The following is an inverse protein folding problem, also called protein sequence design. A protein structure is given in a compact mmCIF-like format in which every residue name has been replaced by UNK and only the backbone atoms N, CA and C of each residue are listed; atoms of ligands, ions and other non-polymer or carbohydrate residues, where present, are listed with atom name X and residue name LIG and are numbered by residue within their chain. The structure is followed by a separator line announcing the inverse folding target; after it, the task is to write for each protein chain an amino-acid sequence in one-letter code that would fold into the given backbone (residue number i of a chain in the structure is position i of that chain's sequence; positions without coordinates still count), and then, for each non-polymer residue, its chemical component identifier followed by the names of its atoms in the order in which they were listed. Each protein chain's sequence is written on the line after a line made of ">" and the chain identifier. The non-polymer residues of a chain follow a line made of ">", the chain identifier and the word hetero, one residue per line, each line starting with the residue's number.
data_IF_393921823857
#
_entry.id   IF_393921823857
#
_cell.length_a   1.000
_cell.length_b   1.000
_cell.length_c   1.000
_cell.angle_alpha   90.00
_cell.angle_beta   90.00
_cell.angle_gamma   90.00
#
_symmetry.space_group_name_H-M   'P 1'
#
loop_
_entity.id
_entity.type
_entity.pdbx_description
1 polymer ?
#
# COMPACT_ATOMS: atom_id res chain seq x y z
N UNK A 1 0.25 21.25 2.00
CA UNK A 1 -0.36 20.54 1.37
C UNK A 1 -1.16 19.79 2.79
N UNK A 2 -3.05 19.38 2.80
CA UNK A 2 -3.70 19.39 3.69
C UNK A 2 -3.27 17.48 3.65
N UNK A 3 -3.44 16.82 4.53
CA UNK A 3 -3.32 15.66 4.92
C UNK A 3 -4.88 14.57 4.20
N UNK A 4 -5.83 15.11 3.69
CA UNK A 4 -6.89 14.92 3.46
C UNK A 4 -6.45 14.42 1.48
N UNK A 5 -5.73 15.75 0.99
CA UNK A 5 -5.41 16.26 -0.53
C UNK A 5 -4.16 14.64 -0.83
N UNK A 6 -3.52 14.38 0.46
CA UNK A 6 -2.54 13.35 0.17
C UNK A 6 -2.88 12.14 0.10
N UNK A 7 -4.25 11.70 0.91
CA UNK A 7 -4.62 10.36 0.68
C UNK A 7 -5.74 10.28 -0.10
N UNK A 8 -6.15 10.91 -0.99
CA UNK A 8 -6.98 11.55 -2.28
C UNK A 8 -6.02 11.00 -3.13
N UNK A 9 -4.42 12.04 -3.81
CA UNK A 9 -3.71 11.82 -4.92
C UNK A 9 -3.36 10.51 -4.43
N UNK A 10 -2.84 9.73 -3.79
CA UNK A 10 -2.81 8.61 -3.49
C UNK A 10 -3.79 7.64 -3.72
N UNK A 11 -5.00 8.01 -3.54
CA UNK A 11 -5.94 7.20 -4.28
C UNK A 11 -6.28 7.16 -5.50
N UNK A 12 -6.07 8.31 -5.99
CA UNK A 12 -6.22 8.24 -7.69
C UNK A 12 -5.12 7.85 -8.46
N UNK A 13 -3.81 7.72 -7.69
CA UNK A 13 -3.16 6.78 -8.14
C UNK A 13 -2.65 5.66 -8.49
N UNK A 14 -2.73 5.25 -7.36
CA UNK A 14 -3.32 3.48 -6.96
C UNK A 14 -4.53 3.23 -8.19
N UNK A 15 -5.45 4.04 -8.50
CA UNK A 15 -6.31 3.48 -9.30
C UNK A 15 -5.65 3.52 -10.74
N UNK A 16 -5.16 4.64 -10.99
CA UNK A 16 -4.80 4.72 -12.46
C UNK A 16 -3.68 3.61 -12.94
N UNK A 17 -2.72 3.02 -11.55
CA UNK A 17 -1.82 1.89 -11.65
C UNK A 17 -2.26 0.62 -11.80
N UNK A 18 -3.95 0.54 -11.33
CA UNK A 18 -4.46 -0.22 -11.79
C UNK A 18 -4.75 -0.46 -13.02
N UNK A 19 -5.59 0.14 -13.60
CA UNK A 19 -5.47 0.24 -14.99
C UNK A 19 -4.70 0.60 -16.03
N UNK A 20 -3.47 0.81 -15.91
CA UNK A 20 -2.10 0.17 -16.35
C UNK A 20 -2.09 -0.75 -15.79
N UNK A 21 -2.06 -1.50 -14.93
CA UNK A 21 -1.81 -3.11 -14.90
C UNK A 21 -2.65 -3.80 -15.37
N UNK A 22 -3.79 -3.53 -15.84
CA UNK A 22 -5.09 -4.46 -16.67
C UNK A 22 -4.82 -4.40 -18.06
N UNK A 23 -4.00 -2.78 -18.48
CA UNK A 23 -3.80 -3.08 -19.76
C UNK A 23 -2.47 -3.20 -20.25
N UNK A 24 -1.53 -3.59 -19.75
CA UNK A 24 0.10 -4.21 -19.47
C UNK A 24 0.12 -4.98 -20.77
N UNK A 25 0.90 -5.21 -21.94
CA UNK A 25 0.97 -6.12 -22.80
C UNK A 25 2.34 -6.69 -22.12
N UNK A 26 2.13 -8.17 -22.43
CA UNK A 26 2.63 -9.26 -22.30
C UNK A 26 3.87 -8.96 -23.32
N UNK A 27 4.81 -9.62 -23.68
CA UNK A 27 5.75 -9.34 -24.87
C UNK A 27 5.33 -10.56 -26.03
N UNK A 28 4.37 -11.27 -25.74
CA UNK A 28 3.45 -11.94 -26.73
C UNK A 28 2.18 -11.34 -27.10
N UNK A 29 1.71 -10.84 -26.82
CA UNK A 29 0.62 -9.84 -26.86
C UNK A 29 1.05 -8.66 -27.50
N UNK A 30 -0.40 -8.46 -28.64
CA UNK A 30 -0.32 -6.86 -29.33
C UNK A 30 -1.17 -5.85 -28.37
N UNK A 31 -0.27 -4.93 -27.75
CA UNK A 31 -0.46 -3.44 -27.11
C UNK A 31 -2.02 -3.04 -27.92
N UNK A 32 -2.85 -2.44 -26.99
CA UNK A 32 -4.34 -1.55 -27.46
C UNK A 32 -3.84 -0.24 -26.88
N UNK A 33 -4.62 0.72 -27.17
CA UNK A 33 -4.83 2.26 -27.15
C UNK A 33 -4.70 2.44 -25.91
N UNK A 34 -4.62 1.64 -24.75
CA UNK A 34 -4.79 2.31 -23.54
C UNK A 34 -3.64 1.39 -23.12
N UNK A 35 -2.53 0.70 -23.98
CA UNK A 35 -1.78 -0.15 -23.15
C UNK A 35 -0.31 0.75 -23.07
N UNK A 36 0.49 0.93 -21.52
CA UNK A 36 1.73 1.34 -21.13
C UNK A 36 2.43 0.89 -22.25
N UNK A 37 3.85 1.75 -22.23
CA UNK A 37 5.26 1.66 -23.06
C UNK A 37 6.08 0.49 -22.25
N UNK A 38 5.41 -0.22 -20.82
CA UNK A 38 5.87 -1.48 -20.48
C UNK A 38 5.76 -2.66 -20.88
N UNK A 39 6.37 -3.32 -21.23
CA UNK A 39 6.09 -5.31 -21.27
C UNK A 39 6.42 -5.58 -20.32
N UNK A 40 5.51 -6.78 -20.36
CA UNK A 40 5.72 -8.13 -19.37
C UNK A 40 6.76 -9.16 -19.96
N UNK A 41 7.39 -9.58 -19.28
CA UNK A 41 8.42 -10.63 -19.71
C UNK A 41 7.74 -12.07 -19.65
N UNK A 42 8.20 -12.77 -19.75
CA UNK A 42 8.12 -14.08 -19.91
C UNK A 42 8.88 -14.56 -18.72
N UNK A 43 8.53 -15.79 -18.51
CA UNK A 43 9.24 -16.79 -17.29
C UNK A 43 9.86 -17.61 -18.36
N UNK A 44 10.74 -18.73 -17.56
CA UNK A 44 11.29 -19.97 -18.56
C UNK A 44 10.13 -21.06 -18.93
N UNK A 45 8.76 -21.10 -18.28
CA UNK A 45 7.72 -21.98 -18.49
C UNK A 45 6.59 -21.05 -19.30
N UNK A 46 6.98 -19.73 -20.08
CA UNK A 46 6.27 -19.21 -20.63
C UNK A 46 5.33 -18.63 -20.02
N UNK A 47 5.16 -17.85 -18.86
CA UNK A 47 4.02 -17.44 -18.01
C UNK A 47 4.46 -16.36 -17.67
N UNK A 48 3.59 -15.50 -18.02
CA UNK A 48 3.94 -13.79 -17.97
C UNK A 48 4.49 -13.53 -16.42
N UNK A 49 5.37 -12.97 -15.85
CA UNK A 49 5.65 -12.64 -14.74
C UNK A 49 5.30 -11.15 -14.66
N UNK A 50 4.41 -11.20 -13.65
CA UNK A 50 3.93 -10.05 -13.10
C UNK A 50 5.15 -9.86 -11.67
N UNK A 51 6.04 -8.46 -11.25
CA UNK A 51 6.45 -8.22 -9.69
C UNK A 51 5.92 -7.04 -9.51
N UNK A 52 6.87 -7.04 -7.87
CA UNK A 52 6.69 -5.34 -7.76
C UNK A 52 7.62 -4.31 -8.16
N UNK A 53 8.22 -5.46 -9.20
CA UNK A 53 9.04 -4.32 -10.21
C UNK A 53 8.75 -3.22 -11.54
N UNK A 54 7.19 -3.95 -11.79
CA UNK A 54 6.11 -3.42 -13.00
C UNK A 54 6.00 -2.49 -12.73
N UNK A 55 4.78 -2.97 -10.96
CA UNK A 55 3.93 -2.35 -10.73
C UNK A 55 4.84 -0.49 -9.90
N UNK A 56 6.19 -0.39 -9.46
CA UNK A 56 7.06 0.30 -9.34
C UNK A 56 7.05 1.40 -10.41
N UNK A 57 7.49 0.90 -11.30
CA UNK A 57 7.86 1.11 -12.41
C UNK A 57 6.46 2.27 -12.92
N UNK A 58 5.46 1.74 -13.54
CA UNK A 58 4.21 2.30 -13.94
C UNK A 58 3.57 3.54 -12.36
N UNK A 59 3.93 3.37 -11.60
CA UNK A 59 3.66 4.42 -10.78
C UNK A 59 4.77 5.37 -10.72
N UNK A 60 5.60 5.13 -10.86
CA UNK A 60 6.53 6.28 -11.49
C UNK A 60 6.96 6.97 -12.42
N UNK A 61 5.87 6.64 -13.37
CA UNK A 61 5.36 7.14 -14.68
C UNK A 61 4.33 8.00 -14.60
N UNK A 62 3.10 7.68 -13.94
CA UNK A 62 2.66 8.07 -13.23
C UNK A 62 2.07 9.53 -12.56
N UNK A 63 3.69 9.07 -11.34
CA UNK A 63 4.11 10.76 -10.91
C UNK A 63 5.06 11.53 -11.32
N UNK A 64 5.03 11.62 -12.76
CA UNK A 64 6.23 12.38 -13.77
C UNK A 64 4.89 12.99 -14.55
N UNK A 65 3.82 12.79 -14.15
CA UNK A 65 2.50 13.78 -14.59
C UNK A 65 1.78 14.74 -13.74
N UNK A 66 2.52 14.08 -12.44
CA UNK A 66 1.95 14.96 -11.06
C UNK A 66 2.83 15.92 -10.23
N UNK A 67 2.46 16.44 -9.34
CA UNK A 67 3.09 17.18 -8.35
C UNK A 67 4.08 16.91 -7.57
N UNK A 68 4.10 15.96 -7.55
CA UNK A 68 5.08 14.88 -6.51
C UNK A 68 6.75 14.42 -6.86
N UNK A 69 7.37 14.98 -5.68
CA UNK A 69 8.29 13.81 -6.31
C UNK A 69 8.72 13.18 -5.71
N UNK A 70 10.05 12.36 -6.26
CA UNK A 70 9.77 10.81 -5.42
C UNK A 70 11.41 10.35 -5.35
N UNK A 71 11.68 9.42 -4.42
CA UNK A 71 13.29 8.75 -4.20
C UNK A 71 12.72 6.87 -4.60
N UNK A 72 13.30 6.50 -4.54
CA UNK A 72 13.36 4.90 -4.89
C UNK A 72 14.47 4.19 -3.98
N UNK A 73 14.15 3.28 -3.13
CA UNK A 73 14.93 2.93 -2.47
C UNK A 73 15.24 3.12 -1.05
N UNK A 74 14.59 4.34 -0.33
CA UNK A 74 14.46 5.64 0.59
C UNK A 74 14.85 4.52 1.90
N UNK A 75 15.97 5.15 1.87
CA UNK A 75 16.08 4.38 3.53
C UNK A 75 15.05 5.44 4.61
N UNK A 76 14.68 4.34 5.75
CA UNK A 76 14.00 4.71 6.49
C UNK A 76 15.08 5.63 7.86
N UNK A 77 14.00 6.50 8.21
CA UNK A 77 14.32 7.30 9.38
C UNK A 77 14.75 6.67 10.64
N UNK A 78 13.59 5.88 10.94
CA UNK A 78 13.56 5.21 11.86
C UNK A 78 14.78 3.65 11.98
N UNK A 79 15.14 3.19 12.81
CA UNK A 79 15.81 2.06 13.02
C UNK A 79 15.12 0.72 13.67
N UNK A 80 15.09 -0.47 13.31
CA UNK A 80 14.18 -1.70 13.23
C UNK A 80 15.51 -2.96 13.51
N UNK A 81 14.62 -3.93 14.58
CA UNK A 81 15.00 -5.26 14.67
C UNK A 81 14.09 -6.32 13.99
N UNK A 82 13.96 -6.00 12.53
CA UNK A 82 13.63 -7.09 12.13
C UNK A 82 14.06 -8.76 11.72
N UNK A 83 15.56 -8.73 12.04
CA UNK A 83 16.38 -9.86 11.74
C UNK A 83 17.75 -10.09 12.51
N UNK A 84 18.06 -10.89 13.39
CA UNK A 84 18.90 -10.38 14.50
C UNK A 84 18.93 -9.62 15.43
N UNK A 85 19.93 -8.96 16.15
CA UNK A 85 19.78 -8.64 17.54
C UNK A 85 20.19 -6.70 17.67
N UNK A 86 20.87 -6.31 16.32
CA UNK A 86 21.33 -4.60 16.09
C UNK A 86 19.67 -4.21 15.53
N UNK A 87 19.68 -3.05 15.57
CA UNK A 87 19.27 -1.91 15.40
C UNK A 87 19.44 -1.18 13.94
N UNK A 88 19.16 -1.39 13.13
CA UNK A 88 19.37 -0.91 11.34
C UNK A 88 18.07 -0.28 10.94
N UNK A 89 18.46 0.84 10.01
CA UNK A 89 17.75 1.42 8.87
C UNK A 89 17.54 0.21 8.01
N UNK A 90 16.02 0.27 7.62
CA UNK A 90 15.42 -0.21 6.27
C UNK A 90 15.36 0.26 5.28
N UNK A 91 14.67 0.29 4.07
CA UNK A 91 14.28 0.84 2.87
C UNK A 91 12.86 0.85 2.64
N UNK A 92 12.37 1.98 2.14
CA UNK A 92 10.80 1.73 1.65
C UNK A 92 11.32 1.57 0.19
N UNK A 93 9.95 0.91 -0.61
CA UNK A 93 10.36 0.82 -2.13
C UNK A 93 10.53 2.00 -2.21
N UNK A 94 9.67 2.86 -2.61
CA UNK A 94 9.44 4.73 -2.74
C UNK A 94 9.20 5.06 -1.34
N UNK A 95 9.22 6.49 -1.68
CA UNK A 95 8.78 7.64 -0.65
C UNK A 95 8.86 9.01 -1.89
N UNK A 96 7.80 9.81 -0.94
CA UNK A 96 6.76 10.82 -2.21
C UNK A 96 7.24 11.97 -1.42
N UNK A 97 7.35 12.79 -1.79
CA UNK A 97 8.19 14.16 -1.47
C UNK A 97 6.79 15.23 -2.50
N UNK A 98 6.32 16.64 -1.79
CA UNK A 98 6.18 17.48 -1.75
C UNK A 98 7.39 18.81 -1.75
N UNK A 99 7.40 19.78 -2.73
CA UNK A 99 8.31 20.86 -2.91
C UNK A 99 7.09 22.11 -2.26
N UNK A 100 8.18 22.67 -1.10
CA UNK A 100 7.53 24.36 -1.38
C UNK A 100 8.71 25.08 -1.07
N UNK A 101 9.45 25.21 -0.29
CA UNK A 101 10.45 25.91 0.30
C UNK A 101 11.87 24.72 0.27
N UNK A 102 11.72 23.48 0.62
CA UNK A 102 12.54 22.36 0.80
C UNK A 102 11.34 21.37 0.44
N UNK A 103 11.67 19.85 0.53
CA UNK A 103 11.45 18.57 0.33
C UNK A 103 10.60 18.29 1.41
N UNK A 104 9.73 17.80 1.19
CA UNK A 104 8.91 17.04 2.38
C UNK A 104 8.43 16.22 2.35
N UNK A 105 9.15 14.94 2.89
CA UNK A 105 8.46 13.75 2.83
C UNK A 105 6.95 13.80 3.41
N UNK A 106 6.07 13.18 2.25
CA UNK A 106 4.46 13.19 2.80
C UNK A 106 4.46 11.58 2.43
N UNK A 107 4.49 10.52 2.01
CA UNK A 107 4.07 9.72 1.97
C UNK A 107 5.53 8.17 1.63
N UNK A 108 4.94 7.45 2.31
CA UNK A 108 6.08 6.05 1.89
C UNK A 108 5.15 4.90 1.24
N UNK A 109 5.76 4.25 0.04
CA UNK A 109 4.77 3.24 -0.71
C UNK A 109 5.92 1.53 -0.37
N UNK A 110 4.52 0.83 -0.07
CA UNK A 110 5.41 -0.33 -0.20
C UNK A 110 5.01 -0.99 -1.09
N UNK A 111 5.20 -1.93 -1.84
CA UNK A 111 5.11 -2.87 -3.42
C UNK A 111 5.23 -3.90 -2.81
N UNK A 112 3.96 -5.00 -3.26
CA UNK A 112 3.85 -6.62 -3.36
C UNK A 112 3.55 -7.27 -3.96
N UNK A 113 3.60 -8.05 -4.73
CA UNK A 113 3.08 -9.18 -5.48
C UNK A 113 3.06 -10.89 -4.79
N UNK A 114 2.06 -11.04 -5.40
CA UNK A 114 1.78 -12.81 -5.29
C UNK A 114 1.39 -12.82 -3.46
N UNK A 115 1.17 -13.95 -3.34
CA UNK A 115 1.02 -14.37 -1.97
C UNK A 115 2.44 -14.32 -1.25
N UNK A 116 2.43 -13.01 -0.17
CA UNK A 116 3.85 -12.99 0.55
C UNK A 116 3.51 -13.45 2.14
N UNK A 117 4.65 -13.69 2.82
CA UNK A 117 4.81 -14.26 4.00
C UNK A 117 4.13 -12.97 4.91
N UNK A 118 3.40 -13.91 6.28
CA UNK A 118 3.47 -13.19 7.07
C UNK A 118 4.72 -12.28 7.83
N UNK A 119 5.59 -12.87 8.01
CA UNK A 119 6.74 -12.05 8.08
C UNK A 119 7.17 -10.91 7.23
N UNK A 120 6.86 -11.17 6.26
CA UNK A 120 6.93 -9.88 5.06
C UNK A 120 6.07 -8.48 4.91
N UNK A 121 5.11 -8.96 5.69
CA UNK A 121 3.93 -8.05 5.39
C UNK A 121 4.33 -7.13 6.90
N UNK A 122 4.42 -7.87 7.71
CA UNK A 122 4.52 -7.65 9.45
C UNK A 122 5.62 -6.56 9.50
N UNK A 123 6.95 -7.02 8.67
CA UNK A 123 7.97 -5.61 8.22
C UNK A 123 7.99 -4.86 7.69
N UNK A 124 6.87 -4.63 6.71
CA UNK A 124 6.77 -3.43 5.73
C UNK A 124 5.95 -2.51 6.15
N UNK A 125 4.77 -3.77 7.21
CA UNK A 125 3.60 -2.56 8.23
C UNK A 125 4.41 -1.62 9.20
N UNK A 126 5.35 -2.40 9.67
CA UNK A 126 6.57 -2.47 10.76
C UNK A 126 6.56 -0.56 10.31
N UNK A 127 7.52 -0.30 9.39
CA UNK A 127 7.78 0.41 8.65
C UNK A 127 7.00 1.69 8.45
N UNK A 128 5.94 1.66 8.00
CA UNK A 128 4.90 1.86 7.63
C UNK A 128 3.94 3.46 8.28
N UNK A 129 4.19 2.40 9.95
CA UNK A 129 3.34 2.77 10.60
C UNK A 129 4.31 3.99 12.01
N UNK A 130 5.75 3.42 11.44
CA UNK A 130 7.17 4.08 12.23
C UNK A 130 7.36 5.38 11.86
N UNK A 131 7.56 5.15 10.73
CA UNK A 131 7.65 6.37 9.82
C UNK A 131 7.36 7.91 9.72
N UNK A 132 7.95 8.96 9.50
CA UNK A 132 6.90 10.49 9.56
C UNK A 132 6.59 10.69 11.17
N UNK A 133 7.37 10.06 12.28
CA UNK A 133 7.50 10.60 13.82
C UNK A 133 9.06 10.86 14.19
N UNK A 134 8.75 11.67 15.27
CA UNK A 134 10.31 12.22 15.66
C UNK A 134 10.64 10.98 16.68
N UNK A 135 12.02 10.91 16.25
CA UNK A 135 13.17 10.42 16.98
C UNK A 135 12.48 10.25 18.45
N UNK A 136 12.30 9.22 19.21
CA UNK A 136 12.10 9.04 20.68
C UNK A 136 13.36 9.65 21.10
N UNK A 137 12.94 11.22 21.43
CA UNK A 137 14.02 11.93 22.38
C UNK A 137 13.05 12.06 23.72
N UNK A 138 13.89 11.78 24.70
CA UNK A 138 12.66 11.93 25.88
C UNK A 138 12.68 13.43 26.11
N UNK A 139 12.61 13.88 25.61
CA UNK A 139 12.20 15.49 25.51
C UNK A 139 11.53 16.57 24.13
N UNK A 140 10.52 15.73 23.65
CA UNK A 140 9.49 16.22 23.03
C UNK A 140 8.42 16.08 23.98
N UNK A 141 7.79 17.62 23.97
CA UNK A 141 6.48 17.46 24.65
C UNK A 141 5.72 16.85 24.20
N UNK A 142 4.51 16.28 24.83
CA UNK A 142 3.98 15.10 24.53
C UNK A 142 3.02 15.91 23.16
N UNK A 143 2.95 15.87 21.75
CA UNK A 143 2.07 16.27 20.45
C UNK A 143 0.89 16.02 21.49
N UNK A 144 0.17 17.23 21.22
CA UNK A 144 -1.39 17.41 21.42
C UNK A 144 -2.59 16.56 20.76
N UNK A 145 -2.68 15.25 21.51
CA UNK A 145 -3.31 14.34 21.48
C UNK A 145 -4.30 14.36 20.15
N UNK A 146 -4.80 15.32 20.08
CA UNK A 146 -5.90 15.51 18.54
C UNK A 146 -5.34 15.83 17.83
N UNK A 147 -4.05 16.39 17.36
CA UNK A 147 -3.65 16.30 16.14
C UNK A 147 -2.50 16.02 15.07
N UNK A 148 -2.75 15.15 14.36
CA UNK A 148 -1.58 14.93 13.52
C UNK A 148 -0.45 15.79 13.38
N UNK A 149 1.31 15.45 13.32
CA UNK A 149 2.12 16.42 13.53
C UNK A 149 1.80 16.80 11.98
N UNK A 150 2.65 18.37 11.76
CA UNK A 150 2.18 18.89 10.18
C UNK A 150 3.03 18.07 9.20
N UNK A 151 3.86 17.44 9.59
CA UNK A 151 4.62 16.83 8.95
C UNK A 151 4.72 15.07 9.04
N UNK A 152 3.21 14.56 9.31
CA UNK A 152 2.98 13.25 8.79
C UNK A 152 3.46 12.57 7.47
N UNK A 153 4.02 11.57 7.49
CA UNK A 153 3.96 10.77 6.59
C UNK A 153 3.10 9.51 6.29
N UNK A 154 2.31 9.46 5.21
CA UNK A 154 1.25 8.39 5.13
C UNK A 154 2.06 6.94 4.83
N UNK A 155 1.30 6.14 4.99
CA UNK A 155 2.04 4.48 4.60
C UNK A 155 0.79 4.41 2.72
N UNK A 156 0.96 4.19 2.33
CA UNK A 156 0.28 3.38 0.89
C UNK A 156 0.99 1.97 0.45
N UNK A 157 0.16 1.32 0.63
CA UNK A 157 0.29 -0.08 0.61
C UNK A 157 -0.38 -0.53 -0.70
N UNK A 158 0.39 -0.91 -2.22
CA UNK A 158 0.09 -1.52 -3.25
C UNK A 158 0.41 -2.82 -3.20
N UNK A 159 -0.59 -3.88 -3.25
CA UNK A 159 -0.33 -5.50 -3.79
C UNK A 159 -1.05 -5.38 -4.99
N UNK A 160 -0.48 -6.52 -5.83
CA UNK A 160 -0.73 -6.85 -7.11
C UNK A 160 -0.65 -8.60 -7.00
N UNK A 161 -1.84 -9.25 -7.66
CA UNK A 161 -2.01 -10.64 -7.55
C UNK A 161 -2.36 -10.66 -9.26
N UNK A 162 -1.74 -12.07 -9.42
CA UNK A 162 -2.06 -11.91 -10.96
C UNK A 162 -3.55 -12.58 -11.07
N UNK A 163 -4.34 -13.42 -10.37
CA UNK A 163 -5.58 -13.53 -10.13
C UNK A 163 -6.23 -13.84 -8.38
N UNK A 164 -7.30 -14.28 -7.92
CA UNK A 164 -7.67 -14.24 -7.00
C UNK A 164 -9.25 -15.60 -7.05
N UNK A 165 -9.16 -16.53 -5.23
CA UNK A 165 -10.45 -17.23 -5.63
C UNK A 165 -11.10 -16.78 -4.35
N UNK A 166 -12.23 -17.48 -3.90
CA UNK A 166 -12.64 -16.64 -3.15
C UNK A 166 -12.38 -17.23 -1.04
N UNK A 167 -10.85 -17.80 -1.56
CA UNK A 167 -9.98 -17.75 -0.22
C UNK A 167 -8.31 -16.91 0.04
N UNK A 168 -8.22 -16.43 -1.34
CA UNK A 168 -7.30 -15.82 -1.63
C UNK A 168 -7.29 -14.44 -0.59
N UNK A 169 -7.86 -13.72 -0.91
CA UNK A 169 -7.86 -12.32 0.09
C UNK A 169 -8.25 -12.53 1.21
N UNK A 170 -9.20 -13.86 1.95
CA UNK A 170 -9.51 -13.65 3.13
C UNK A 170 -8.36 -14.30 3.89
N UNK A 171 -6.98 -15.18 3.38
CA UNK A 171 -6.00 -15.36 3.89
C UNK A 171 -4.98 -14.52 4.00
N UNK A 172 -5.27 -13.24 3.07
CA UNK A 172 -3.88 -12.74 2.72
C UNK A 172 -4.48 -11.09 3.95
N UNK A 173 -5.77 -10.95 3.78
CA UNK A 173 -6.17 -9.92 5.23
C UNK A 173 -6.07 -10.72 6.46
N UNK A 174 -6.27 -12.30 6.72
CA UNK A 174 -6.14 -12.34 7.82
C UNK A 174 -3.92 -11.88 8.33
N UNK A 175 -3.15 -12.17 7.30
CA UNK A 175 -1.69 -11.89 7.72
C UNK A 175 -1.56 -10.03 8.18
N UNK A 176 -2.48 -9.67 7.49
CA UNK A 176 -2.71 -7.84 7.91
C UNK A 176 -3.24 -7.72 9.14
N UNK A 177 -4.40 -8.47 9.23
CA UNK A 177 -4.72 -8.03 10.75
C UNK A 177 -3.60 -8.56 11.66
N UNK A 178 -3.13 -9.58 11.81
CA UNK A 178 -1.95 -10.43 12.65
C UNK A 178 -1.08 -9.11 13.07
N UNK A 179 -0.88 -8.55 11.71
CA UNK A 179 0.71 -7.56 11.06
C UNK A 179 0.48 -6.46 12.01
N UNK A 180 -0.65 -5.98 11.23
CA UNK A 180 -1.22 -4.54 12.33
C UNK A 180 -1.27 -4.74 13.62
N UNK A 181 -1.89 -5.86 14.26
CA UNK A 181 -1.92 -6.02 15.76
C UNK A 181 -0.67 -6.39 16.44
N UNK A 182 0.13 -6.94 15.40
CA UNK A 182 1.47 -7.35 16.23
C UNK A 182 2.33 -5.98 16.59
N UNK A 183 2.45 -5.39 16.05
CA UNK A 183 3.22 -3.70 15.55
C UNK A 183 2.26 -3.51 16.57
N UNK A 184 0.94 -2.78 16.52
CA UNK A 184 0.42 -1.78 17.38
C UNK A 184 0.54 -1.84 19.05
N UNK A 185 0.32 -3.05 19.27
CA UNK A 185 0.25 -4.04 20.55
C UNK A 185 1.52 -3.51 21.14
N UNK A 186 2.89 -3.04 20.35
CA UNK A 186 4.28 -2.78 20.80
C UNK A 186 4.09 -1.36 21.02
N UNK A 187 3.38 -0.39 20.90
CA UNK A 187 3.41 0.60 20.28
C UNK A 187 2.86 1.90 20.81
N UNK A 188 2.61 2.56 21.75
CA UNK A 188 1.16 3.18 22.61
C UNK A 188 0.78 4.26 22.04
N UNK A 189 -0.26 4.93 21.72
CA UNK A 189 -0.86 6.37 21.38
C UNK A 189 0.05 6.51 19.88
N UNK A 190 -0.34 5.01 18.92
CA UNK A 190 -0.14 5.48 17.49
C UNK A 190 -1.55 5.96 16.64
N UNK A 191 -1.08 7.15 15.99
CA UNK A 191 -1.57 7.58 14.91
C UNK A 191 -1.58 6.40 13.72
N UNK A 192 -2.06 5.87 12.51
CA UNK A 192 -1.81 5.26 11.50
C UNK A 192 -2.68 5.76 10.71
N UNK A 193 -2.42 5.79 9.89
CA UNK A 193 -2.60 6.51 8.36
C UNK A 193 -1.77 5.76 6.81
N UNK A 194 -2.84 4.60 6.59
CA UNK A 194 -2.49 3.73 5.93
C UNK A 194 -3.54 3.41 4.86
N UNK A 195 -2.80 3.60 3.15
CA UNK A 195 -4.14 3.85 2.64
C UNK A 195 -3.56 2.24 1.27
N UNK A 196 -4.51 0.86 1.79
CA UNK A 196 -4.33 -0.46 1.17
C UNK A 196 -4.98 -0.46 -0.19
N UNK A 197 -4.32 -0.76 -1.13
CA UNK A 197 -4.72 -1.36 -2.43
C UNK A 197 -4.45 -2.77 -2.72
N UNK A 198 -5.40 -3.12 -3.25
CA UNK A 198 -5.44 -4.80 -3.75
C UNK A 198 -5.85 -4.96 -5.17
N UNK A 199 -4.60 -4.73 -6.55
CA UNK A 199 -4.81 -5.28 -7.74
C UNK A 199 -4.88 -6.34 -7.99
N UNK A 200 -6.12 -6.99 -8.90
CA UNK A 200 -6.15 -8.55 -9.38
C UNK A 200 -6.89 -8.31 -10.81
N UNK A 201 -5.12 -9.15 -11.36
CA UNK A 201 -5.15 -8.54 -12.77
C UNK A 201 -5.88 -9.25 -14.02
N UNK A 202 -6.06 -10.87 -13.94
CA UNK A 202 -6.61 -11.37 -14.58
C UNK A 202 -7.73 -11.20 -14.51
N UNK A 203 -8.38 -10.52 -13.52
CA UNK A 203 -10.36 -10.24 -13.08
C UNK A 203 -10.67 -8.93 -13.59
N UNK A 204 -9.30 -7.89 -14.09
CA UNK A 204 -9.65 -6.88 -14.04
C UNK A 204 -10.71 -5.91 -12.97
N UNK A 205 -10.24 -6.51 -11.83
CA UNK A 205 -10.29 -5.71 -10.64
C UNK A 205 -9.87 -5.72 -9.12
N UNK A 206 -10.23 -4.62 -8.32
CA UNK A 206 -9.31 -4.32 -7.37
C UNK A 206 -10.39 -3.69 -6.25
N UNK A 207 -9.62 -3.28 -5.61
CA UNK A 207 -10.16 -2.77 -3.88
C UNK A 207 -9.15 -1.94 -3.31
N UNK A 208 -9.80 -0.79 -3.11
CA UNK A 208 -8.65 0.19 -2.23
C UNK A 208 -9.70 0.69 -0.90
N UNK A 209 -8.90 1.00 0.32
CA UNK A 209 -9.70 1.44 1.62
C UNK A 209 -8.47 2.28 2.30
N UNK A 210 -8.74 2.74 3.15
CA UNK A 210 -7.79 3.71 4.01
C UNK A 210 -8.35 3.92 5.39
N UNK A 211 -6.83 3.19 5.66
CA UNK A 211 -6.90 2.65 7.40
C UNK A 211 -6.35 3.94 7.92
N UNK A 212 -7.61 4.43 8.76
CA UNK A 212 -7.25 5.95 9.65
C UNK A 212 -7.50 5.47 11.02
N UNK A 213 -6.71 5.14 11.73
CA UNK A 213 -6.46 5.04 13.14
C UNK A 213 -5.60 6.54 13.90
N UNK A 214 -6.80 7.06 14.43
CA UNK A 214 -6.09 8.29 15.28
C UNK A 214 -5.52 7.63 16.78
N UNK A 215 -4.45 8.70 17.30
CA UNK A 215 -4.20 7.92 18.65
C UNK A 215 -5.23 7.33 19.65
N UNK A 216 -4.99 6.79 20.22
CA UNK A 216 -5.57 5.95 20.89
C UNK A 216 -6.58 6.40 21.73
N UNK A 217 -7.69 7.37 21.65
CA UNK A 217 -8.70 7.06 22.44
C UNK A 217 -9.98 7.02 21.36
N UNK A 218 -10.67 6.05 21.87
CA UNK A 218 -11.90 5.24 20.85
C UNK A 218 -12.08 4.32 19.76
N UNK A 219 -10.54 3.97 19.40
CA UNK A 219 -10.60 3.19 18.29
C UNK A 219 -11.77 1.56 18.90
N UNK A 220 -12.60 1.06 18.12
CA UNK A 220 -13.40 -0.16 19.05
C UNK A 220 -12.26 -1.37 19.15
N UNK A 221 -12.06 -2.17 20.01
CA UNK A 221 -11.61 -3.46 20.01
C UNK A 221 -11.68 -4.38 18.91
N UNK A 222 -12.41 -4.15 17.41
CA UNK A 222 -12.34 -4.52 16.83
C UNK A 222 -12.01 -3.89 15.24
N UNK A 223 -11.46 -2.46 15.49
CA UNK A 223 -11.34 -1.71 14.28
C UNK A 223 -10.45 -2.61 13.37
N UNK A 224 -9.84 -3.18 13.44
CA UNK A 224 -8.56 -3.92 12.80
C UNK A 224 -9.07 -5.00 11.93
N UNK A 225 -10.08 -5.94 12.86
CA UNK A 225 -10.86 -6.98 12.46
C UNK A 225 -12.16 -6.40 11.33
N UNK A 226 -12.24 -5.67 11.55
CA UNK A 226 -13.37 -4.97 10.89
C UNK A 226 -13.52 -4.37 9.26
N UNK A 227 -12.18 -3.08 9.41
CA UNK A 227 -11.11 -2.84 8.45
C UNK A 227 -11.08 -4.37 7.46
N UNK A 228 -10.52 -4.94 7.60
CA UNK A 228 -10.47 -6.23 6.62
C UNK A 228 -11.48 -6.71 6.47
N UNK A 229 -12.71 -6.77 6.41
CA UNK A 229 -13.64 -7.22 6.44
C UNK A 229 -14.12 -7.18 4.65
N UNK A 230 -14.20 -8.03 3.73
CA UNK A 230 -13.90 -7.76 2.66
C UNK A 230 -15.05 -9.16 2.18
N UNK A 231 -16.85 -9.51 2.02
CA UNK A 231 -17.15 -10.88 1.42
C UNK A 231 -17.47 -10.56 -0.49
N UNK A 232 -16.95 -11.44 -0.66
CA UNK A 232 -16.83 -11.49 -2.28
C UNK A 232 -16.94 -13.05 -2.42
N UNK A 233 -16.97 -13.30 -3.95
CA UNK A 233 -17.40 -14.66 -4.27
C UNK A 233 -16.93 -14.54 -5.79
N UNK A 234 -16.06 -15.56 -6.36
CA UNK A 234 -16.09 -15.73 -7.86
C UNK A 234 -17.00 -16.68 -8.27
N UNK A 235 -17.40 -15.77 -9.29
CA UNK A 235 -18.88 -16.25 -10.48
C UNK A 235 -18.61 -16.17 -11.90
N UNK A 236 -18.17 -17.25 -12.42
CA UNK A 236 -18.07 -16.99 -14.56
C UNK A 236 -16.93 -16.49 -14.36
N UNK A 237 -15.97 -16.43 -13.66
CA UNK A 237 -14.23 -16.48 -13.62
C UNK A 237 -14.17 -14.48 -13.42
N UNK A 238 -15.32 -13.63 -12.90
CA UNK A 238 -15.43 -12.65 -12.49
C UNK A 238 -15.71 -12.28 -10.79
N UNK A 239 -15.26 -11.29 -10.28
CA UNK A 239 -15.13 -10.45 -8.90
C UNK A 239 -16.32 -10.71 -8.94
N UNK A 240 -17.19 -10.72 -7.76
CA UNK A 240 -18.46 -10.28 -7.37
C UNK A 240 -18.68 -10.31 -5.97
N UNK A 241 -18.57 -8.76 -5.66
CA UNK A 241 -18.95 -8.55 -4.08
C UNK A 241 -20.01 -8.44 -3.46
N UNK A 242 -20.32 -9.49 -2.97
CA UNK A 242 -21.41 -9.51 -1.88
C UNK A 242 -21.45 -8.20 -0.68
N UNK A 243 -20.38 -7.98 0.14
CA UNK A 243 -20.86 -6.71 0.81
C UNK A 243 -19.28 -6.06 0.77
N UNK A 244 -18.95 -4.73 0.51
CA UNK A 244 -17.92 -4.27 0.56
C UNK A 244 -17.45 -3.39 1.52
N UNK A 245 -17.99 -3.65 2.41
CA UNK A 245 -17.73 -2.89 4.08
C UNK A 245 -16.39 -1.54 4.11
N UNK A 246 -17.34 -0.83 3.11
CA UNK A 246 -16.11 0.73 2.98
C UNK A 246 -15.04 0.36 1.99
N UNK A 247 -14.69 -0.77 1.39
CA UNK A 247 -13.77 -1.06 0.36
C UNK A 247 -14.50 -0.81 -0.98
N UNK A 248 -13.47 0.60 -1.82
CA UNK A 248 -14.22 0.94 -2.93
C UNK A 248 -13.53 -0.05 -3.84
N UNK A 249 -14.32 -0.34 -4.77
CA UNK A 249 -14.01 -1.68 -5.80
C UNK A 249 -14.02 -1.00 -7.21
N UNK A 250 -12.67 -1.18 -7.93
CA UNK A 250 -12.50 -0.99 -9.43
C UNK A 250 -12.40 -1.68 -9.96
N UNK A 251 -13.13 -1.84 -10.50
CA UNK A 251 -13.78 -2.71 -12.07
C UNK A 251 -13.62 -1.96 -13.09
N UNK A 252 -12.95 -2.83 -14.66
CA UNK A 252 -12.88 -2.90 -16.13
C UNK A 252 -14.06 -3.96 -16.12
N UNK A 253 -14.39 -3.20 -16.97
CA UNK A 253 -15.79 -4.20 -18.06
C UNK A 253 -14.87 -4.80 -18.71
N UNK A 254 -14.39 -6.62 -18.80
CA UNK A 254 -14.38 -7.23 -19.76
C UNK A 254 -15.15 -7.28 -20.86
#
# INVERSE_FOLDING_TARGET
>A
MNHYTVITDLFEINRRLFHDLWHITPVTGCPDGLSPRLILPKKRDADVRISEQEARFLYCSSLNLLNYFYSVETPTDQTYVQTGKKPQSASSDLSLYTFESEFKKCANVEFKAHNVSYEQIRKDIEKLVREGRPKKNKDIEKPDRESRPKNWVHGNWVHVLKNVDSKTLVGLFEKFRKSLSAVLSKERNLSVSILFSFCIIEKRWGCIKYFDLKALEAAPDNYIDDFFKLSYSVKKGQVVEDNSNGWEIIKQKV
#
